data_IF_695185718882
#
_entry.id   IF_695185718882
#
_cell.length_a   1.000
_cell.length_b   1.000
_cell.length_c   1.000
_cell.angle_alpha   90.00
_cell.angle_beta   90.00
_cell.angle_gamma   90.00
#
_symmetry.space_group_name_H-M   'P 1'
#
loop_
_entity.id
_entity.type
_entity.pdbx_description
1 polymer ?
#
# COMPACT_ATOMS: atom_id res chain seq x y z
N UNK A 1 6.96 54.85 51.76
CA UNK A 1 6.13 53.94 52.20
C UNK A 1 4.83 54.19 50.81
N UNK A 2 4.05 53.08 50.46
CA UNK A 2 4.36 52.09 49.49
C UNK A 2 3.69 52.52 48.55
N UNK A 3 4.52 51.77 47.03
CA UNK A 3 3.88 51.57 45.98
C UNK A 3 3.31 50.33 46.13
N UNK A 4 2.36 50.12 45.86
CA UNK A 4 1.39 48.89 45.53
C UNK A 4 0.83 49.36 44.05
N UNK A 5 1.61 48.10 43.77
CA UNK A 5 1.45 47.48 42.01
C UNK A 5 0.31 46.61 42.39
N UNK A 6 -0.50 45.68 41.66
CA UNK A 6 -1.30 44.84 41.97
C UNK A 6 -0.71 44.21 40.76
N UNK A 7 -0.46 42.70 41.54
CA UNK A 7 0.47 41.47 40.68
C UNK A 7 -1.05 40.87 40.21
N UNK A 8 -0.94 40.92 38.96
CA UNK A 8 -2.13 39.87 38.24
C UNK A 8 -1.25 38.77 37.71
N UNK A 9 -2.20 37.39 38.63
CA UNK A 9 -1.73 36.51 38.70
C UNK A 9 -2.42 35.95 37.43
N UNK A 10 -1.28 35.14 36.44
CA UNK A 10 -1.98 34.47 35.63
C UNK A 10 -2.33 33.00 36.06
N UNK A 11 -3.65 32.94 35.91
CA UNK A 11 -4.60 32.03 35.81
C UNK A 11 -3.80 30.74 35.47
N UNK A 12 -3.86 29.86 36.68
CA UNK A 12 -3.82 28.08 37.03
C UNK A 12 -3.29 27.76 35.13
N UNK A 13 -2.52 27.22 34.38
CA UNK A 13 -2.36 26.17 33.29
C UNK A 13 -2.65 25.27 33.54
N UNK A 14 -3.63 24.31 33.60
CA UNK A 14 -3.31 23.02 33.69
C UNK A 14 -2.63 22.35 32.95
N UNK A 15 -1.21 21.79 33.94
CA UNK A 15 -0.63 20.75 33.38
C UNK A 15 -1.08 19.70 32.95
N UNK A 16 -0.43 19.90 31.10
CA UNK A 16 -0.66 17.71 30.47
C UNK A 16 -0.02 17.58 31.13
N UNK A 17 -0.39 16.45 32.57
CA UNK A 17 0.05 15.21 32.91
C UNK A 17 -0.20 14.14 31.44
N UNK A 18 0.59 14.12 30.87
CA UNK A 18 0.88 13.50 29.81
C UNK A 18 1.96 12.67 30.28
N UNK A 19 2.32 11.61 31.19
CA UNK A 19 2.87 10.83 31.78
C UNK A 19 2.31 9.71 31.25
N UNK A 20 2.51 9.09 29.75
CA UNK A 20 2.44 8.17 29.18
C UNK A 20 3.93 8.08 28.77
N UNK A 21 4.54 7.14 29.00
CA UNK A 21 5.70 6.00 28.34
C UNK A 21 5.94 6.29 27.42
N UNK A 22 7.20 6.86 27.01
CA UNK A 22 7.15 5.99 25.51
C UNK A 22 7.50 4.52 24.63
N UNK A 23 6.53 3.79 24.95
CA UNK A 23 6.21 2.82 24.46
C UNK A 23 6.74 2.76 22.93
N UNK A 24 7.27 2.17 22.34
CA UNK A 24 7.60 2.20 20.94
C UNK A 24 6.64 2.01 19.92
N UNK A 25 6.53 3.42 19.20
CA UNK A 25 4.97 3.78 18.48
C UNK A 25 5.67 2.61 17.81
N UNK A 26 5.27 1.33 17.42
CA UNK A 26 5.39 0.45 16.69
C UNK A 26 4.69 1.06 15.25
N UNK A 27 4.88 2.25 14.66
CA UNK A 27 3.87 2.64 13.20
C UNK A 27 3.86 1.21 12.31
N UNK A 28 2.90 0.78 12.85
CA UNK A 28 2.39 -0.66 12.00
C UNK A 28 2.06 0.08 10.75
N UNK A 29 2.73 -0.15 9.89
CA UNK A 29 1.93 0.53 8.40
C UNK A 29 1.19 -0.84 7.72
N UNK A 30 0.11 -0.29 7.13
CA UNK A 30 -0.60 -1.06 6.59
C UNK A 30 -0.19 -1.17 5.15
N UNK A 31 -0.49 -2.47 4.68
CA UNK A 31 -0.04 -2.59 2.94
C UNK A 31 -1.44 -2.21 2.60
N UNK A 32 -1.07 -0.95 1.74
CA UNK A 32 -2.13 -0.38 1.14
C UNK A 32 -2.18 -0.52 -0.82
N UNK A 33 -3.40 -1.13 -0.95
CA UNK A 33 -3.31 -0.58 -2.81
C UNK A 33 -4.20 0.11 -3.50
N UNK A 34 -3.78 -0.22 -4.74
CA UNK A 34 -4.77 0.76 -5.39
C UNK A 34 -6.04 0.23 -5.95
N UNK A 35 -6.90 -0.14 -5.20
CA UNK A 35 -8.27 -0.73 -5.96
C UNK A 35 -9.33 0.06 -6.54
N UNK A 36 -9.77 0.39 -7.37
CA UNK A 36 -10.18 1.28 -8.72
C UNK A 36 -11.92 1.25 -8.17
N UNK A 37 -12.97 1.86 -8.64
CA UNK A 37 -14.45 1.83 -8.61
C UNK A 37 -14.75 1.17 -9.44
N UNK A 38 -16.04 0.18 -9.67
CA UNK A 38 -16.66 -0.21 -10.40
C UNK A 38 -16.38 0.64 -12.05
N UNK A 39 -16.50 1.93 -11.41
CA UNK A 39 -16.85 2.89 -12.42
C UNK A 39 -15.43 3.31 -13.61
N UNK A 40 -14.23 3.12 -12.53
CA UNK A 40 -13.16 3.90 -13.02
C UNK A 40 -12.51 2.45 -14.25
N UNK A 41 -12.72 1.06 -13.62
CA UNK A 41 -12.72 0.01 -14.40
C UNK A 41 -13.01 -0.25 -15.68
N UNK A 42 -14.87 0.37 -15.77
CA UNK A 42 -15.40 0.28 -16.67
C UNK A 42 -14.99 1.59 -18.09
N UNK A 43 -14.05 2.42 -17.66
CA UNK A 43 -13.93 3.87 -17.92
C UNK A 43 -12.31 4.07 -18.29
N UNK A 44 -11.72 2.77 -17.96
CA UNK A 44 -10.01 2.56 -18.09
C UNK A 44 -9.23 3.56 -17.90
N UNK A 45 -9.75 4.11 -16.27
CA UNK A 45 -9.29 4.64 -15.48
C UNK A 45 -8.82 4.09 -13.97
N UNK A 46 -7.41 4.34 -13.72
CA UNK A 46 -6.84 3.71 -12.85
C UNK A 46 -5.80 4.95 -11.64
N UNK A 47 -6.08 4.48 -10.52
CA UNK A 47 -5.76 5.42 -9.42
C UNK A 47 -4.37 6.09 -9.96
N UNK A 48 -3.71 5.49 -10.40
CA UNK A 48 -2.11 6.40 -10.85
C UNK A 48 -1.86 6.90 -11.61
N UNK A 49 -3.17 7.25 -12.91
CA UNK A 49 -2.63 7.93 -14.31
C UNK A 49 -4.09 8.81 -13.91
N UNK A 50 -5.22 8.69 -12.78
CA UNK A 50 -6.32 9.73 -12.84
C UNK A 50 -6.21 10.68 -11.62
N UNK A 51 -5.38 11.47 -11.10
CA UNK A 51 -5.33 12.81 -10.57
C UNK A 51 -6.77 13.43 -10.02
N UNK A 52 -7.51 13.40 -10.82
CA UNK A 52 -8.85 14.20 -10.76
C UNK A 52 -9.84 13.26 -9.71
N UNK A 53 -9.43 12.04 -9.73
CA UNK A 53 -10.57 11.37 -8.61
C UNK A 53 -9.52 11.49 -6.96
N UNK A 54 -8.82 11.12 -7.24
CA UNK A 54 -7.69 11.42 -6.38
C UNK A 54 -7.24 12.49 -5.35
N UNK A 55 -7.54 13.59 -5.90
CA UNK A 55 -7.60 14.74 -5.55
C UNK A 55 -9.37 15.08 -4.73
N UNK A 56 -10.03 14.71 -5.51
CA UNK A 56 -11.30 14.83 -5.76
C UNK A 56 -12.22 14.51 -4.81
N UNK A 57 -12.29 12.97 -4.30
CA UNK A 57 -12.79 12.14 -3.75
C UNK A 57 -11.87 11.62 -2.56
N UNK A 58 -10.57 11.09 -2.88
CA UNK A 58 -9.74 10.57 -1.39
C UNK A 58 -10.25 11.87 -0.40
N UNK A 59 -10.91 10.97 0.71
CA UNK A 59 -10.97 12.03 2.07
C UNK A 59 -12.02 12.88 2.15
N UNK A 60 -11.91 13.13 1.13
CA UNK A 60 -13.82 14.03 0.98
C UNK A 60 -15.05 13.21 0.68
N UNK A 61 -14.77 12.03 -0.07
CA UNK A 61 -15.81 11.35 -0.13
C UNK A 61 -16.58 10.23 1.37
N UNK A 62 -17.42 10.75 1.42
CA UNK A 62 -17.98 8.92 2.55
C UNK A 62 -17.65 7.96 1.97
N UNK A 63 -18.62 7.76 0.88
CA UNK A 63 -18.38 6.65 0.25
C UNK A 63 -17.09 5.91 -0.45
N UNK A 64 -16.00 6.99 -0.70
CA UNK A 64 -14.28 6.53 -0.64
C UNK A 64 -14.01 6.65 0.29
N UNK A 65 -14.50 6.82 1.23
CA UNK A 65 -13.57 6.50 2.69
C UNK A 65 -14.09 5.50 3.64
N UNK A 66 -15.36 4.79 3.28
CA UNK A 66 -15.67 3.55 3.41
C UNK A 66 -15.17 2.73 2.76
N UNK A 67 -15.09 2.79 1.64
CA UNK A 67 -14.32 1.42 0.69
C UNK A 67 -12.60 1.91 0.52
N UNK A 68 -12.55 2.98 0.90
CA UNK A 68 -10.75 2.66 0.84
C UNK A 68 -10.05 2.44 -1.01
N UNK A 69 -11.00 3.29 -1.88
CA UNK A 69 -10.47 3.12 -2.96
C UNK A 69 -9.33 3.79 -3.13
N UNK A 70 -8.50 3.60 -4.44
CA UNK A 70 -6.95 4.11 -4.62
C UNK A 70 -6.21 4.71 -3.30
N UNK A 71 -6.46 3.52 -2.22
CA UNK A 71 -5.25 3.62 -0.98
C UNK A 71 -4.52 4.22 -1.55
N UNK A 72 -3.23 3.33 -1.92
CA UNK A 72 -1.83 3.62 -2.04
C UNK A 72 -1.74 5.39 -2.74
N UNK A 73 -2.68 5.37 -3.78
CA UNK A 73 -2.21 6.59 -4.78
C UNK A 73 -2.86 7.96 -4.11
N UNK A 74 -3.94 7.56 -3.01
CA UNK A 74 -4.18 8.48 -2.11
C UNK A 74 -3.33 9.10 -1.17
N UNK A 75 -2.83 7.67 -0.37
CA UNK A 75 -1.62 7.99 0.81
C UNK A 75 -0.67 9.26 -0.12
N UNK A 76 -0.20 8.48 -1.42
CA UNK A 76 0.69 8.95 -1.50
C UNK A 76 0.60 10.69 -2.22
N UNK A 77 -0.43 11.04 -2.76
CA UNK A 77 -1.18 11.95 -2.77
C UNK A 77 -0.87 13.28 -1.62
N UNK A 78 -0.75 13.14 -0.66
CA UNK A 78 -1.33 13.24 0.62
C UNK A 78 -2.57 13.37 1.12
N UNK A 79 -3.66 12.85 0.18
CA UNK A 79 -4.79 12.71 0.36
C UNK A 79 -5.37 11.30 1.16
N UNK A 80 -4.19 10.89 1.76
CA UNK A 80 -4.69 9.90 2.44
C UNK A 80 -6.46 9.89 3.44
N UNK A 81 -6.50 8.08 3.78
CA UNK A 81 -7.64 8.15 4.31
C UNK A 81 -7.21 8.47 5.78
N UNK A 82 -8.62 8.65 6.77
CA UNK A 82 -7.49 8.74 8.41
C UNK A 82 -7.55 7.20 9.03
N UNK A 83 -6.31 7.43 9.65
CA UNK A 83 -5.71 6.34 10.45
C UNK A 83 -4.83 5.25 9.28
N UNK A 84 -4.43 5.90 8.19
CA UNK A 84 -3.59 5.09 6.85
C UNK A 84 -2.39 5.07 7.07
N UNK A 85 -1.65 4.65 7.43
CA UNK A 85 -0.25 4.56 7.19
C UNK A 85 0.45 3.47 6.47
N UNK A 86 0.37 3.73 5.14
CA UNK A 86 0.53 2.91 4.33
C UNK A 86 2.29 2.46 4.09
N UNK A 87 2.71 1.19 4.20
CA UNK A 87 3.72 0.75 3.77
C UNK A 87 4.35 1.12 2.55
N UNK A 88 5.19 2.27 2.33
CA UNK A 88 6.26 2.62 1.13
C UNK A 88 7.09 1.27 1.27
N UNK A 89 6.53 0.08 0.86
CA UNK A 89 7.45 -1.11 0.63
C UNK A 89 7.28 -1.24 -0.85
N UNK A 90 8.70 -1.18 -1.46
CA UNK A 90 8.72 -0.77 -3.05
C UNK A 90 7.96 -2.06 -3.12
N UNK A 91 7.03 -2.31 -3.71
CA UNK A 91 6.07 -3.84 -4.30
C UNK A 91 7.44 -4.90 -4.89
N UNK A 92 8.46 -5.51 -4.65
CA UNK A 92 9.43 -5.67 -5.15
C UNK A 92 8.96 -7.09 -6.13
N UNK A 93 8.57 -6.86 -7.40
CA UNK A 93 7.98 -7.38 -8.46
C UNK A 93 6.98 -8.09 -8.22
N UNK A 94 6.18 -8.38 -8.88
CA UNK A 94 5.20 -9.23 -9.00
C UNK A 94 6.38 -10.69 -8.70
N UNK A 95 5.59 -11.58 -8.37
CA UNK A 95 6.17 -13.39 -7.90
C UNK A 95 6.49 -13.71 -9.85
N UNK A 96 7.50 -13.23 -10.37
CA UNK A 96 7.95 -14.09 -11.22
C UNK A 96 8.58 -14.87 -10.68
N UNK A 97 8.37 -16.02 -9.69
CA UNK A 97 8.58 -17.16 -10.23
C UNK A 97 8.29 -17.54 -11.88
N UNK A 98 8.92 -17.87 -12.36
CA UNK A 98 9.02 -18.62 -13.55
C UNK A 98 9.22 -19.78 -12.78
N UNK A 99 8.17 -20.59 -12.97
CA UNK A 99 8.05 -22.18 -12.76
C UNK A 99 9.09 -22.95 -13.51
N UNK A 100 10.22 -22.56 -13.27
CA UNK A 100 11.34 -23.44 -13.50
C UNK A 100 11.59 -24.50 -12.74
N UNK A 101 10.21 -25.88 -13.21
CA UNK A 101 10.66 -26.64 -12.91
C UNK A 101 11.91 -27.18 -13.21
N UNK A 102 12.26 -27.84 -11.93
CA UNK A 102 14.01 -28.91 -12.31
C UNK A 102 13.34 -30.05 -11.93
N UNK A 103 12.72 -30.72 -12.86
CA UNK A 103 13.53 -32.22 -12.94
C UNK A 103 12.16 -32.89 -13.85
N UNK A 104 12.97 -33.65 -14.67
CA UNK A 104 14.28 -34.48 -14.90
C UNK A 104 14.14 -35.25 -16.04
N UNK A 105 14.92 -34.97 -17.18
CA UNK A 105 15.18 -36.33 -18.04
C UNK A 105 15.91 -37.28 -17.72
N UNK A 106 15.19 -38.54 -18.09
CA UNK A 106 15.71 -39.37 -17.82
C UNK A 106 16.30 -39.68 -19.63
N UNK A 107 17.35 -39.78 -19.48
CA UNK A 107 18.23 -40.42 -20.46
C UNK A 107 18.36 -41.66 -20.88
N UNK A 108 17.50 -42.40 -21.34
CA UNK A 108 17.68 -43.33 -21.88
C UNK A 108 17.61 -43.54 -23.47
N UNK A 109 18.98 -43.29 -24.36
CA UNK A 109 20.05 -44.21 -25.11
C UNK A 109 18.93 -44.45 -26.50
N UNK A 110 19.25 -43.99 -27.60
CA UNK A 110 18.62 -44.47 -28.52
C UNK A 110 19.03 -45.66 -29.01
N UNK A 111 18.36 -46.32 -29.28
CA UNK A 111 19.01 -48.16 -29.71
C UNK A 111 17.96 -48.57 -30.76
N UNK A 112 18.65 -48.24 -31.92
CA UNK A 112 18.36 -48.51 -33.21
C UNK A 112 17.42 -49.47 -33.65
N UNK A 113 16.37 -49.41 -34.35
CA UNK A 113 15.64 -50.30 -35.35
C UNK A 113 15.48 -49.63 -37.14
N UNK A 114 15.65 -49.37 -37.67
CA UNK A 114 15.57 -49.07 -39.15
C UNK A 114 16.59 -48.95 -39.90
N UNK A 115 16.93 -50.07 -41.44
CA UNK A 115 15.78 -49.65 -42.26
C UNK A 115 16.29 -51.19 -42.64
N UNK A 116 15.52 -51.66 -43.53
CA UNK A 116 15.69 -52.16 -44.76
C UNK A 116 14.44 -52.83 -45.71
N UNK A 117 14.43 -51.97 -46.93
CA UNK A 117 13.80 -52.35 -48.02
C UNK A 117 14.80 -53.00 -48.61
N UNK A 118 14.33 -54.35 -49.36
CA UNK A 118 14.08 -54.29 -51.23
C UNK A 118 13.67 -55.89 -51.39
N UNK A 119 14.04 -56.12 -52.82
CA UNK A 119 12.72 -57.25 -53.26
C UNK A 119 12.97 -58.61 -53.43
N UNK A 120 12.25 -59.33 -54.05
CA UNK A 120 12.21 -60.58 -55.31
C UNK A 120 10.84 -61.35 -55.47
#
# INVERSE_FOLDING_TARGET
>A
MPSSVPSLDPSSMPSPTDRTDPSPISIDCIICDDEETTWMKNNTKDCSTFDYVINTFCNKSTYWNNNKFCRLSCYNAGNGYEGDVCCNVPSSEPSSVPSAMPSSVPSLDPSSSEPSSDPS
#
